data_IF_219826327001
#
_entry.id   IF_219826327001
#
_cell.length_a   1.000
_cell.length_b   1.000
_cell.length_c   1.000
_cell.angle_alpha   90.00
_cell.angle_beta   90.00
_cell.angle_gamma   90.00
#
_symmetry.space_group_name_H-M   'P 1'
#
loop_
_entity.id
_entity.type
_entity.pdbx_description
1 polymer ?
#
# COMPACT_ATOMS: atom_id res chain seq x y z
N UNK A 1 21.72 25.52 -5.40
CA UNK A 1 21.90 23.95 -5.36
C UNK A 1 23.90 22.80 -5.28
N UNK A 2 23.11 21.88 -3.90
CA UNK A 2 24.38 21.17 -3.95
C UNK A 2 23.88 19.97 -3.54
N UNK A 3 24.61 18.83 -4.14
CA UNK A 3 24.48 17.76 -4.06
C UNK A 3 25.44 16.96 -2.94
N UNK A 4 25.00 16.82 -1.10
CA UNK A 4 26.33 16.19 -0.41
C UNK A 4 26.33 14.59 -1.11
N UNK A 5 27.47 13.93 0.12
CA UNK A 5 27.80 12.64 -0.11
C UNK A 5 26.74 11.78 -0.04
N UNK A 6 25.71 11.85 0.48
CA UNK A 6 24.75 11.30 0.84
C UNK A 6 23.87 10.75 0.02
N UNK A 7 24.01 11.90 -1.08
CA UNK A 7 23.25 11.26 -2.64
C UNK A 7 21.75 12.69 -2.30
N UNK A 8 21.86 13.38 -1.60
CA UNK A 8 20.74 14.22 -0.90
C UNK A 8 21.26 15.61 -1.23
N UNK A 9 19.83 16.51 -1.91
CA UNK A 9 19.87 17.72 -2.73
C UNK A 9 20.09 18.38 -1.54
N UNK A 10 20.85 20.15 -1.62
CA UNK A 10 20.39 20.86 -0.89
C UNK A 10 20.30 22.27 -1.60
N UNK A 11 19.67 23.44 -0.77
CA UNK A 11 19.67 24.49 -1.65
C UNK A 11 19.83 25.90 -0.79
N UNK A 12 21.43 26.52 -0.71
CA UNK A 12 21.58 27.48 -0.32
C UNK A 12 21.31 29.01 -0.64
N UNK A 13 20.92 30.09 -0.37
CA UNK A 13 20.35 31.01 -0.41
C UNK A 13 22.10 31.66 -0.99
N UNK A 14 22.38 32.82 -1.14
CA UNK A 14 23.21 34.07 -1.52
C UNK A 14 24.09 34.01 0.11
N UNK A 15 23.13 34.29 0.81
CA UNK A 15 23.50 34.46 2.15
C UNK A 15 24.51 33.10 3.22
N UNK A 16 24.29 31.90 1.94
CA UNK A 16 25.07 30.80 2.79
C UNK A 16 24.24 30.18 3.51
N UNK A 17 23.04 30.56 4.22
CA UNK A 17 21.68 29.86 4.50
C UNK A 17 20.90 28.70 3.84
N UNK A 18 20.91 27.77 4.48
CA UNK A 18 19.84 26.26 3.43
C UNK A 18 18.84 26.53 3.65
N UNK A 19 17.77 26.37 2.47
CA UNK A 19 16.60 26.42 2.31
C UNK A 19 16.01 25.41 3.29
N UNK A 20 14.84 26.07 4.05
CA UNK A 20 13.94 25.02 4.85
C UNK A 20 12.09 25.17 4.54
N UNK A 21 11.61 24.18 4.77
CA UNK A 21 10.01 24.55 4.40
C UNK A 21 9.82 24.52 3.22
N UNK A 22 8.95 25.19 2.45
CA UNK A 22 8.28 25.01 0.99
C UNK A 22 9.67 26.39 0.85
N UNK A 23 9.57 26.30 -0.56
CA UNK A 23 10.43 27.53 -1.19
C UNK A 23 10.03 27.35 -2.74
N UNK A 24 9.99 28.39 -3.36
CA UNK A 24 9.69 28.39 -4.65
C UNK A 24 11.14 28.89 -5.49
N UNK A 25 11.62 28.15 -6.28
CA UNK A 25 13.19 28.36 -6.52
C UNK A 25 13.06 28.34 -8.31
N UNK A 26 13.05 29.24 -9.04
CA UNK A 26 12.97 29.77 -10.86
C UNK A 26 11.61 29.04 -10.92
N UNK A 27 10.72 29.46 -9.87
CA UNK A 27 9.07 29.65 -10.71
C UNK A 27 8.49 27.85 -9.96
N UNK A 28 9.44 26.73 -9.46
CA UNK A 28 9.25 25.57 -9.66
C UNK A 28 8.89 25.40 -7.51
N UNK A 29 7.90 24.96 -6.91
CA UNK A 29 7.72 24.47 -5.50
C UNK A 29 8.44 23.32 -5.01
N UNK A 30 8.90 23.53 -4.17
CA UNK A 30 9.98 22.46 -3.99
C UNK A 30 9.61 21.88 -1.83
N UNK A 31 9.86 21.44 -1.54
CA UNK A 31 10.67 20.90 0.23
C UNK A 31 11.21 20.32 0.74
N UNK A 32 11.70 21.04 1.44
CA UNK A 32 13.31 20.70 2.47
C UNK A 32 12.57 20.62 3.90
N UNK A 33 13.22 19.83 4.46
CA UNK A 33 13.29 19.31 5.37
C UNK A 33 13.95 20.33 7.18
N UNK A 34 14.02 19.82 7.78
CA UNK A 34 14.46 21.25 9.32
C UNK A 34 15.91 21.31 9.26
N UNK A 35 16.46 20.03 8.12
CA UNK A 35 17.19 19.61 8.20
C UNK A 35 18.38 20.41 6.72
N UNK A 36 17.61 21.18 6.16
CA UNK A 36 17.67 21.48 4.87
C UNK A 36 17.90 20.50 3.42
N UNK A 37 17.24 19.48 3.75
CA UNK A 37 17.53 18.25 2.66
C UNK A 37 16.08 18.80 1.89
N UNK A 38 16.50 18.40 0.45
CA UNK A 38 15.36 18.48 -0.36
C UNK A 38 14.75 16.66 0.11
N UNK A 39 13.04 17.08 -0.10
CA UNK A 39 12.18 16.17 -0.14
C UNK A 39 11.35 15.41 -1.22
N UNK A 40 11.22 14.10 -1.59
CA UNK A 40 10.48 13.72 -3.19
C UNK A 40 9.84 12.65 -2.54
N UNK A 41 8.71 12.20 -3.38
CA UNK A 41 8.01 11.42 -3.11
C UNK A 41 6.73 11.83 -2.77
N UNK A 42 5.84 11.27 -1.52
CA UNK A 42 4.80 11.70 -0.53
C UNK A 42 5.14 11.83 0.66
N UNK A 43 4.93 13.43 0.74
CA UNK A 43 5.24 13.82 2.07
C UNK A 43 4.08 14.45 2.35
N UNK A 44 4.05 14.40 4.86
CA UNK A 44 2.94 15.38 4.88
C UNK A 44 3.87 16.36 5.41
N UNK A 45 2.69 17.99 5.51
CA UNK A 45 2.94 18.79 5.95
C UNK A 45 1.96 19.75 6.27
N UNK A 46 1.82 19.72 7.59
CA UNK A 46 0.83 20.37 8.05
C UNK A 46 -0.60 19.75 7.96
N UNK A 47 -0.29 18.70 7.94
CA UNK A 47 -1.28 17.44 7.67
C UNK A 47 -1.85 17.54 6.46
N UNK A 48 -1.05 18.04 5.60
CA UNK A 48 -1.75 17.84 3.62
C UNK A 48 -1.16 16.77 3.04
N UNK A 49 -1.21 15.95 2.71
CA UNK A 49 -0.76 15.56 1.54
C UNK A 49 0.00 15.67 0.74
N UNK A 50 1.54 16.03 0.10
CA UNK A 50 1.82 16.44 -1.02
C UNK A 50 2.64 15.36 -2.03
N UNK A 51 2.75 15.48 -3.21
CA UNK A 51 4.03 14.55 -4.04
C UNK A 51 4.62 15.11 -4.70
N UNK A 52 5.94 14.75 -4.55
CA UNK A 52 6.77 15.51 -5.39
C UNK A 52 8.06 14.46 -5.81
N UNK A 53 8.62 14.94 -7.59
CA UNK A 53 8.92 14.72 -8.17
C UNK A 53 10.54 13.57 -7.82
N UNK A 54 11.09 13.12 -8.32
CA UNK A 54 12.49 12.43 -7.66
C UNK A 54 13.16 13.77 -7.63
N UNK A 55 12.88 14.95 -8.47
CA UNK A 55 14.36 15.81 -8.55
C UNK A 55 13.34 17.18 -7.70
N UNK A 56 12.79 16.63 -7.14
CA UNK A 56 11.81 17.68 -5.75
C UNK A 56 10.82 18.45 -6.54
N UNK A 57 10.24 18.54 -7.18
CA UNK A 57 9.33 19.61 -7.55
C UNK A 57 8.42 19.27 -7.17
N UNK A 58 7.03 19.96 -6.72
CA UNK A 58 5.69 19.74 -5.90
C UNK A 58 5.18 19.50 -7.54
N UNK A 59 4.46 18.16 -7.28
CA UNK A 59 3.08 17.81 -8.35
C UNK A 59 1.71 17.81 -8.43
N UNK A 60 1.49 17.54 -6.99
CA UNK A 60 0.62 17.31 -6.56
C UNK A 60 0.17 17.58 -4.88
N UNK A 61 -0.81 18.09 -4.33
CA UNK A 61 -1.44 18.48 -3.29
C UNK A 61 -2.65 17.59 -2.82
N UNK A 62 -2.49 16.49 -2.10
CA UNK A 62 -4.29 15.69 -1.55
C UNK A 62 -4.53 16.49 -1.15
N UNK A 63 -5.68 15.53 -0.12
CA UNK A 63 -5.98 16.05 1.10
C UNK A 63 -5.70 16.16 2.85
N UNK A 64 -6.22 16.68 3.21
CA UNK A 64 -5.63 16.82 4.92
C UNK A 64 -5.61 15.50 5.52
N UNK A 65 -6.88 14.77 5.87
CA UNK A 65 -7.64 13.75 5.98
C UNK A 65 -8.06 12.95 5.29
N UNK A 66 -8.50 11.50 5.43
CA UNK A 66 -8.78 10.54 4.71
C UNK A 66 -7.94 10.01 3.10
N UNK A 67 -9.04 9.68 2.43
CA UNK A 67 -8.16 9.05 1.27
C UNK A 67 -8.13 10.24 0.60
N UNK A 68 -6.61 10.37 0.27
CA UNK A 68 -5.72 11.41 -1.00
C UNK A 68 -5.23 10.35 -2.39
N UNK A 69 -5.84 10.60 -3.25
CA UNK A 69 -5.50 9.91 -4.91
C UNK A 69 -4.33 10.96 -5.32
N UNK A 70 -2.95 10.47 -5.33
CA UNK A 70 -1.92 11.33 -5.84
C UNK A 70 -1.31 10.24 -7.07
N UNK A 71 -0.84 10.61 -8.43
CA UNK A 71 -0.07 9.74 -9.48
C UNK A 71 -0.78 8.89 -9.99
N UNK A 72 -1.85 8.62 -9.67
CA UNK A 72 -2.87 7.17 -9.98
C UNK A 72 -2.75 6.55 -8.45
N UNK A 73 -1.83 6.50 -6.98
CA UNK A 73 -2.03 6.06 -6.23
C UNK A 73 -2.97 6.75 -5.03
N UNK A 74 -3.26 5.14 -4.77
CA UNK A 74 -4.36 6.14 -3.36
C UNK A 74 -3.52 5.60 -2.39
N UNK A 75 -3.25 6.86 -1.06
CA UNK A 75 -3.20 7.39 -0.09
C UNK A 75 -4.21 7.80 1.17
N UNK A 76 -3.90 7.25 2.55
CA UNK A 76 -4.93 7.53 3.92
C UNK A 76 -4.10 8.07 4.60
N UNK A 77 -4.83 9.59 5.00
CA UNK A 77 -4.42 10.32 6.00
C UNK A 77 -5.28 10.17 6.73
N UNK A 78 -4.01 9.70 8.47
CA UNK A 78 -4.85 9.58 9.82
C UNK A 78 -3.49 10.39 10.72
N UNK A 79 -4.43 11.54 11.60
CA UNK A 79 -3.71 12.03 12.86
C UNK A 79 -2.97 12.96 12.03
N UNK A 80 -2.70 13.22 10.57
CA UNK A 80 -1.87 14.11 10.21
C UNK A 80 -0.48 13.48 9.43
N UNK A 81 -0.32 12.41 9.55
CA UNK A 81 0.41 11.61 8.88
C UNK A 81 -0.19 10.50 7.88
N UNK A 82 1.18 10.09 6.96
CA UNK A 82 -0.06 8.86 6.32
C UNK A 82 -0.03 7.37 6.50
N UNK A 83 -0.56 6.44 6.65
CA UNK A 83 -0.59 5.00 6.71
C UNK A 83 0.63 4.60 5.88
N UNK A 84 1.20 3.90 6.47
CA UNK A 84 2.22 3.34 5.98
C UNK A 84 3.39 1.83 6.19
N UNK A 85 3.54 1.02 5.80
CA UNK A 85 3.64 -0.41 6.23
C UNK A 85 2.67 -0.68 7.02
N UNK A 86 1.32 -0.79 6.65
CA UNK A 86 0.08 -1.34 7.15
C UNK A 86 -0.29 -2.47 6.58
N UNK A 87 -0.10 -4.08 7.09
CA UNK A 87 -0.37 -4.63 6.37
C UNK A 87 -2.24 -4.91 6.44
N UNK A 88 -2.94 -4.45 7.64
CA UNK A 88 -4.74 -4.07 7.48
C UNK A 88 -4.41 -3.15 8.20
N UNK A 89 -5.51 -2.38 8.24
CA UNK A 89 -6.38 -1.36 8.78
C UNK A 89 -7.92 -1.47 8.38
N UNK A 90 -9.09 -1.38 9.38
CA UNK A 90 -10.17 -0.96 8.71
C UNK A 90 -10.44 -0.09 8.87
N UNK A 91 -10.70 0.89 7.64
CA UNK A 91 -11.24 1.64 6.79
C UNK A 91 -12.83 1.64 6.14
N UNK A 92 -13.47 2.59 6.44
CA UNK A 92 -15.13 2.78 5.70
C UNK A 92 -15.61 1.33 5.72
N UNK A 93 -15.29 0.35 6.70
CA UNK A 93 -15.98 -1.08 7.29
C UNK A 93 -15.40 -2.08 5.92
N UNK A 94 -14.53 -1.73 5.54
CA UNK A 94 -13.88 -2.31 4.32
C UNK A 94 -11.71 -2.54 5.02
N UNK A 95 -11.16 -4.06 5.27
CA UNK A 95 -9.61 -4.12 5.67
C UNK A 95 -9.02 -3.56 4.01
N UNK A 96 -8.38 -2.43 4.25
CA UNK A 96 -7.27 -2.29 3.53
C UNK A 96 -5.57 -2.64 3.81
N UNK A 97 -4.79 -2.22 3.17
CA UNK A 97 -3.22 -2.47 3.18
C UNK A 97 -2.41 -1.22 2.78
N UNK A 98 -1.31 -1.04 3.38
CA UNK A 98 -0.26 0.08 2.41
C UNK A 98 1.07 -0.47 2.63
N UNK A 99 1.80 -0.15 1.66
CA UNK A 99 3.12 -0.34 1.53
C UNK A 99 4.00 0.57 2.81
N UNK A 100 5.01 0.58 2.37
CA UNK A 100 6.70 0.75 3.14
C UNK A 100 6.37 2.74 2.77
N UNK A 101 5.96 2.72 1.66
CA UNK A 101 5.58 3.90 0.76
C UNK A 101 4.24 5.27 1.09
N UNK A 102 3.37 4.03 1.85
CA UNK A 102 2.00 4.77 2.03
C UNK A 102 1.14 4.56 0.84
N UNK A 103 1.84 3.74 -0.27
CA UNK A 103 0.47 3.62 -1.63
C UNK A 103 -0.28 2.35 -0.82
N UNK A 104 -2.09 2.53 -1.51
CA UNK A 104 -2.56 1.45 -1.00
C UNK A 104 -2.29 0.15 -2.03
N UNK A 105 -2.30 -1.17 -1.04
CA UNK A 105 -2.02 -2.22 -1.77
C UNK A 105 -3.12 -2.75 -2.71
N UNK A 106 -3.11 -2.63 -3.81
CA UNK A 106 -3.92 -3.72 -5.04
C UNK A 106 -3.31 -4.74 -5.87
N UNK A 107 -4.70 -5.29 -5.66
CA UNK A 107 -4.09 -6.57 -6.91
C UNK A 107 -2.80 -7.55 -6.57
N UNK A 108 -3.07 -8.06 -4.86
CA UNK A 108 -1.72 -8.49 -4.54
C UNK A 108 -2.10 -9.57 -2.94
N UNK A 109 -1.23 -10.45 -2.84
CA UNK A 109 -1.58 -11.40 -1.49
C UNK A 109 -0.59 -10.55 -0.72
N UNK A 110 -0.64 -10.27 0.35
CA UNK A 110 -0.05 -9.87 1.17
C UNK A 110 -0.62 -10.38 2.98
N UNK A 111 0.26 -10.89 3.90
CA UNK A 111 0.19 -11.96 5.18
C UNK A 111 -1.34 -12.48 5.39
N UNK A 112 -1.58 -13.27 4.05
CA UNK A 112 -2.57 -14.04 3.49
C UNK A 112 -3.91 -13.23 3.06
N UNK A 113 -3.86 -12.33 3.02
CA UNK A 113 -5.00 -11.59 2.45
C UNK A 113 -5.05 -11.16 1.17
N UNK A 114 -5.64 -11.09 -0.07
CA UNK A 114 -5.48 -10.70 -1.36
C UNK A 114 -6.72 -9.18 -1.37
N UNK A 115 -5.94 -8.30 -1.34
CA UNK A 115 -6.19 -7.06 -2.08
C UNK A 115 -6.68 -6.86 -2.98
N UNK A 116 -8.00 -6.02 -3.56
CA UNK A 116 -8.30 -6.60 -5.45
C UNK A 116 -7.81 -5.41 -5.70
N UNK A 117 -8.87 -4.69 -6.93
CA UNK A 117 -8.69 -3.55 -7.72
C UNK A 117 -8.90 -2.36 -6.84
N UNK A 118 -9.94 -3.31 -6.46
CA UNK A 118 -10.52 -1.64 -5.23
C UNK A 118 -9.55 -1.23 -4.01
N UNK A 119 -8.15 -2.21 -4.32
CA UNK A 119 -7.83 -2.31 -2.85
C UNK A 119 -8.20 -2.79 -1.41
N UNK A 120 -9.73 -3.03 -1.52
CA UNK A 120 -10.78 -3.83 -0.13
C UNK A 120 -10.09 -5.36 -0.21
N UNK A 121 -9.72 -5.37 0.63
CA UNK A 121 -9.54 -7.19 1.01
C UNK A 121 -10.72 -7.85 0.91
N UNK A 122 -10.76 -8.92 -0.12
CA UNK A 122 -11.33 -9.91 -0.36
C UNK A 122 -12.18 -11.16 0.54
N UNK A 123 -13.32 -11.32 0.62
CA UNK A 123 -14.27 -12.42 1.57
C UNK A 123 -14.77 -12.98 1.20
N UNK A 124 -14.92 -14.22 1.29
CA UNK A 124 -15.98 -15.00 0.47
C UNK A 124 -14.78 -15.64 -0.32
N UNK A 125 -16.01 -16.52 -1.72
CA UNK A 125 -15.56 -16.27 -3.21
C UNK A 125 -14.98 -15.61 -3.99
N UNK A 126 -13.60 -15.97 -4.75
CA UNK A 126 -13.34 -15.30 -5.87
C UNK A 126 -12.33 -15.68 -6.48
N UNK A 127 -12.00 -15.55 -7.51
CA UNK A 127 -10.57 -15.78 -8.31
C UNK A 127 -9.82 -14.93 -8.93
N UNK A 128 -8.35 -15.32 -8.89
CA UNK A 128 -7.26 -14.45 -9.06
C UNK A 128 -7.02 -15.49 -10.41
N UNK A 129 -6.52 -15.15 -11.42
CA UNK A 129 -6.03 -15.67 -12.50
C UNK A 129 -6.49 -17.29 -12.78
N UNK A 130 -7.94 -17.11 -12.92
CA UNK A 130 -8.39 -18.79 -13.15
C UNK A 130 -8.67 -19.64 -11.93
N UNK A 131 -7.93 -19.34 -11.17
CA UNK A 131 -7.86 -19.94 -9.77
C UNK A 131 -8.75 -19.42 -8.86
N UNK A 132 -9.76 -20.76 -8.24
CA UNK A 132 -10.63 -20.15 -7.28
C UNK A 132 -10.01 -20.05 -5.22
N UNK A 133 -10.52 -18.89 -5.22
CA UNK A 133 -9.64 -18.81 -3.06
C UNK A 133 -11.22 -18.32 -2.49
N UNK A 134 -11.13 -18.93 -1.53
CA UNK A 134 -11.82 -18.32 -0.41
C UNK A 134 -11.29 -17.52 0.74
N UNK A 135 -11.69 -16.88 1.52
CA UNK A 135 -11.45 -16.01 2.11
C UNK A 135 -11.83 -15.63 3.32
N UNK A 136 -11.88 -15.79 4.87
CA UNK A 136 -12.70 -15.41 5.98
C UNK A 136 -13.26 -14.47 6.18
N UNK A 137 -14.90 -14.61 6.12
CA UNK A 137 -15.57 -13.14 5.88
C UNK A 137 -15.53 -12.21 7.03
N UNK A 138 -14.70 -12.69 8.21
CA UNK A 138 -14.60 -11.85 9.35
C UNK A 138 -12.91 -11.21 9.65
N UNK A 139 -11.98 -12.10 9.25
CA UNK A 139 -10.64 -11.66 8.94
C UNK A 139 -10.13 -11.66 7.95
N UNK A 140 -10.95 -11.80 6.67
CA UNK A 140 -10.08 -11.50 5.53
C UNK A 140 -9.03 -12.72 4.76
N UNK A 141 -8.81 -13.52 6.10
CA UNK A 141 -7.53 -14.33 5.57
C UNK A 141 -8.01 -15.79 4.69
N UNK A 142 -7.23 -15.66 3.52
CA UNK A 142 -7.30 -16.89 3.04
C UNK A 142 -7.08 -18.07 3.61
N UNK A 143 -8.35 -19.07 3.24
CA UNK A 143 -8.38 -20.62 3.19
C UNK A 143 -6.99 -21.12 3.07
N UNK A 144 -6.59 -22.52 3.77
CA UNK A 144 -5.76 -23.34 3.87
C UNK A 144 -6.02 -24.39 4.21
N UNK A 145 -5.57 -25.94 3.89
CA UNK A 145 -5.81 -26.98 3.91
C UNK A 145 -7.31 -27.16 4.20
N UNK A 146 -7.76 -28.11 4.83
CA UNK A 146 -9.31 -28.71 4.49
C UNK A 146 -10.22 -27.43 5.45
N UNK A 147 -11.32 -27.37 4.78
CA UNK A 147 -12.31 -26.39 5.53
C UNK A 147 -13.97 -27.43 5.26
N UNK A 148 -14.90 -27.62 5.82
CA UNK A 148 -16.17 -27.33 6.02
C UNK A 148 -17.16 -26.35 5.62
N UNK A 149 -17.70 -26.53 4.67
CA UNK A 149 -18.46 -24.96 4.06
C UNK A 149 -19.87 -25.84 3.49
N UNK A 150 -20.91 -25.46 4.15
CA UNK A 150 -22.45 -26.13 3.97
C UNK A 150 -22.15 -27.73 3.62
N UNK A 151 -21.82 -28.30 4.29
CA UNK A 151 -21.60 -29.65 4.40
C UNK A 151 -20.64 -30.04 3.01
N UNK A 152 -20.31 -29.79 2.56
CA UNK A 152 -18.83 -30.04 1.44
C UNK A 152 -17.65 -29.14 1.91
N UNK A 153 -16.58 -30.84 1.51
CA UNK A 153 -15.05 -30.33 2.29
C UNK A 153 -14.55 -30.09 0.89
N UNK A 154 -13.76 -28.83 1.23
CA UNK A 154 -13.10 -28.31 0.41
C UNK A 154 -11.52 -28.08 0.74
N UNK A 155 -10.13 -28.15 -0.05
CA UNK A 155 -9.42 -27.98 0.44
C UNK A 155 -8.68 -27.40 -0.63
N UNK A 156 -7.45 -26.29 0.27
CA UNK A 156 -6.64 -24.73 -0.13
C UNK A 156 -5.49 -25.50 0.24
N UNK A 157 -4.90 -24.97 -0.86
CA UNK A 157 -3.21 -25.17 -0.94
C UNK A 157 -2.58 -24.46 0.14
N UNK A 158 -0.91 -24.39 0.00
CA UNK A 158 0.01 -23.51 0.80
C UNK A 158 -0.66 -22.00 0.65
N UNK A 159 -0.68 -21.89 -0.55
CA UNK A 159 -0.80 -20.08 -1.52
C UNK A 159 -2.43 -20.26 -1.27
N UNK A 160 -3.81 -20.88 -0.69
CA UNK A 160 -4.82 -20.62 -0.49
C UNK A 160 -5.68 -21.03 -1.74
N UNK A 161 -4.82 -21.60 -3.06
CA UNK A 161 -5.55 -22.29 -4.10
C UNK A 161 -6.30 -23.44 -3.77
N UNK A 162 -8.07 -23.29 -4.26
CA UNK A 162 -8.74 -24.52 -3.69
C UNK A 162 -8.14 -25.52 -5.09
N UNK A 163 -8.47 -26.74 -4.32
CA UNK A 163 -7.73 -27.68 -5.57
C UNK A 163 -8.85 -28.33 -5.96
N UNK A 164 -9.10 -28.83 -7.31
CA UNK A 164 -9.99 -29.62 -8.01
C UNK A 164 -9.56 -30.88 -8.23
N UNK A 165 -10.41 -32.08 -8.66
CA UNK A 165 -9.74 -33.10 -9.27
C UNK A 165 -9.23 -34.14 -8.39
N UNK A 166 -7.85 -35.01 -8.47
CA UNK A 166 -7.10 -35.64 -7.44
C UNK A 166 -5.76 -34.85 -7.11
N UNK A 167 -5.34 -34.71 -6.05
CA UNK A 167 -4.18 -34.41 -5.16
C UNK A 167 -3.58 -35.29 -3.97
N UNK A 168 -2.52 -34.63 -3.64
CA UNK A 168 -1.70 -35.61 -2.77
C UNK A 168 -1.30 -35.05 -1.31
N UNK A 169 -1.74 -34.89 -0.04
CA UNK A 169 -1.44 -34.51 0.95
C UNK A 169 -1.10 -35.49 1.68
N UNK A 170 0.27 -35.13 2.23
CA UNK A 170 0.88 -35.84 3.67
C UNK A 170 0.90 -37.25 2.61
N UNK A 171 1.14 -37.55 2.15
CA UNK A 171 1.47 -38.94 0.74
C UNK A 171 0.23 -40.26 0.95
N UNK A 172 -1.25 -39.13 0.87
CA UNK A 172 -2.78 -39.33 1.03
C UNK A 172 -2.90 -38.82 -0.29
N UNK A 173 -3.74 -39.30 -1.44
CA UNK A 173 -4.49 -39.32 -2.36
C UNK A 173 -5.94 -38.93 -1.78
N UNK A 174 -6.06 -37.49 -2.43
CA UNK A 174 -7.49 -37.09 -2.21
C UNK A 174 -7.99 -36.76 -3.49
N UNK A 175 -9.60 -36.96 -3.74
CA UNK A 175 -10.37 -36.77 -5.02
C UNK A 175 -11.44 -35.16 -4.52
N UNK A 176 -11.59 -34.29 -5.12
CA UNK A 176 -12.80 -33.46 -5.06
C UNK A 176 -13.15 -33.06 -6.25
N UNK A 177 -14.62 -33.35 -5.95
CA UNK A 177 -15.57 -32.95 -7.46
C UNK A 177 -15.82 -31.22 -7.81
#
# INVERSE_FOLDING_TARGET
WGLHEDGSWYYAYASGELATGDVTIGGTAYHFDENGKMQSGVVVEDGICKLYSEDGALLETGKSQGWSLLDGNYYYLSGGAILKNVSRCLLDGNWYGFDTTGKMRVNTIVDGRFYGSSGAAQTGWFKIDGSWYYASPVTALLYKGFHVMNGVTYYFDQNGVMQIGEFVVDRKLFTTD
#
